data_IF_727533963402
#
_entry.id   IF_727533963402
#
_cell.length_a   1.000
_cell.length_b   1.000
_cell.length_c   1.000
_cell.angle_alpha   90.00
_cell.angle_beta   90.00
_cell.angle_gamma   90.00
#
_symmetry.space_group_name_H-M   'P 1'
#
loop_
_entity.id
_entity.type
_entity.pdbx_description
1 polymer ?
#
# COMPACT_ATOMS: atom_id res chain seq x y z
N UNK A 1 -15.92 15.63 -4.38
CA UNK A 1 -16.14 14.35 -4.30
C UNK A 1 -15.37 13.79 -3.40
N UNK A 2 -15.53 12.76 -2.62
CA UNK A 2 -14.63 12.42 -1.62
C UNK A 2 -14.06 11.46 -2.15
N UNK A 3 -12.86 11.49 -1.86
CA UNK A 3 -11.44 10.47 -2.40
C UNK A 3 -11.24 9.15 -1.66
N UNK A 4 -10.83 8.01 -2.35
CA UNK A 4 -10.20 6.93 -1.84
C UNK A 4 -8.53 7.32 -2.09
N UNK A 5 -7.52 7.29 -1.15
CA UNK A 5 -6.33 8.12 -1.47
C UNK A 5 -5.93 6.15 -0.91
N UNK A 6 -4.86 5.22 -1.70
CA UNK A 6 -3.94 4.25 -1.59
C UNK A 6 -2.71 4.83 -1.65
N UNK A 7 -1.67 4.54 -0.24
CA UNK A 7 -0.45 5.60 -0.09
C UNK A 7 0.27 3.94 0.38
N UNK A 8 1.53 4.36 0.20
CA UNK A 8 2.69 2.85 0.16
C UNK A 8 3.06 3.43 1.27
N UNK A 9 3.53 2.43 2.65
CA UNK A 9 4.82 3.21 3.17
C UNK A 9 6.35 4.00 2.04
N UNK A 10 6.93 4.96 2.99
CA UNK A 10 7.81 5.28 2.60
C UNK A 10 9.44 4.40 3.01
N UNK A 11 10.57 4.85 2.93
CA UNK A 11 11.79 4.84 3.18
C UNK A 11 11.52 3.61 4.63
N UNK A 12 12.16 2.89 4.69
CA UNK A 12 12.52 1.87 5.97
C UNK A 12 13.89 1.75 6.29
N UNK A 13 13.80 1.42 7.76
CA UNK A 13 15.34 1.14 8.82
C UNK A 13 15.12 -0.59 8.45
N UNK A 14 16.19 -0.68 7.43
CA UNK A 14 16.46 -2.11 7.45
C UNK A 14 17.42 -2.72 8.52
N UNK A 15 16.81 -3.66 9.14
CA UNK A 15 17.44 -4.46 10.07
C UNK A 15 17.53 -6.46 9.63
N UNK A 16 18.44 -6.81 9.33
CA UNK A 16 18.54 -8.24 9.26
C UNK A 16 18.03 -9.14 10.74
N UNK A 17 18.14 -8.27 11.79
CA UNK A 17 18.17 -9.22 12.94
C UNK A 17 16.54 -9.36 13.34
N UNK A 18 15.81 -8.59 12.14
CA UNK A 18 14.27 -7.74 12.75
C UNK A 18 13.30 -8.30 11.89
N UNK A 19 12.50 -9.01 11.83
CA UNK A 19 11.49 -9.64 11.06
C UNK A 19 11.12 -8.43 9.70
N UNK A 20 10.77 -8.42 8.47
CA UNK A 20 10.72 -7.91 7.84
C UNK A 20 9.02 -6.86 7.82
N UNK A 21 7.95 -7.74 8.41
CA UNK A 21 7.28 -7.05 9.15
C UNK A 21 7.27 -5.88 10.10
N UNK A 22 8.35 -5.93 11.02
CA UNK A 22 8.61 -5.34 11.74
C UNK A 22 9.63 -4.08 11.58
N UNK A 23 9.75 -3.84 10.66
CA UNK A 23 11.34 -2.77 10.18
C UNK A 23 10.07 -1.44 10.46
N UNK A 24 10.12 -0.74 10.89
CA UNK A 24 10.01 0.65 11.02
C UNK A 24 10.27 2.04 10.09
N UNK A 25 9.78 2.81 9.84
CA UNK A 25 10.39 3.95 8.77
C UNK A 25 11.98 4.32 9.56
N UNK A 26 12.32 4.80 8.38
CA UNK A 26 14.03 5.25 8.88
C UNK A 26 13.28 7.12 8.61
N UNK A 27 14.49 8.23 8.84
CA UNK A 27 14.73 9.11 8.88
C UNK A 27 14.06 10.34 7.85
N UNK A 28 14.50 9.24 6.87
CA UNK A 28 14.13 10.01 5.42
C UNK A 28 12.55 9.45 5.14
N UNK A 29 12.11 8.42 5.60
CA UNK A 29 10.58 8.07 5.30
C UNK A 29 9.89 8.88 6.30
N UNK A 30 10.24 8.91 7.41
CA UNK A 30 9.89 9.84 8.31
C UNK A 30 9.46 11.32 7.84
N UNK A 31 10.48 11.52 7.57
CA UNK A 31 10.43 13.10 6.87
C UNK A 31 9.18 12.90 5.62
N UNK A 32 9.58 12.54 4.62
CA UNK A 32 8.38 12.45 3.95
C UNK A 32 7.12 12.37 3.85
N UNK A 33 6.36 10.74 4.79
CA UNK A 33 4.86 11.16 4.98
C UNK A 33 4.83 12.42 6.11
N UNK A 34 5.68 13.05 7.09
CA UNK A 34 5.47 14.21 7.55
C UNK A 34 5.24 15.17 6.98
N UNK A 35 5.69 15.79 5.54
CA UNK A 35 5.73 16.19 4.52
C UNK A 35 4.46 16.21 3.82
N UNK A 36 4.37 14.81 3.13
CA UNK A 36 2.94 14.31 2.92
C UNK A 36 1.68 14.61 3.62
N UNK A 37 2.06 14.46 4.80
CA UNK A 37 0.97 14.72 5.93
C UNK A 37 -0.08 16.05 5.92
N UNK A 38 0.94 16.71 5.24
CA UNK A 38 0.35 18.09 5.68
C UNK A 38 -0.04 18.99 4.24
N UNK A 39 0.28 18.16 2.88
CA UNK A 39 -0.20 18.54 1.62
C UNK A 39 -1.64 18.53 1.93
N UNK A 40 -1.89 19.31 0.49
CA UNK A 40 -3.61 19.24 0.44
C UNK A 40 -4.11 18.11 -0.21
N UNK A 41 -3.28 17.07 -0.65
CA UNK A 41 -3.78 15.87 -0.81
C UNK A 41 -4.72 15.38 0.38
N UNK A 42 -4.39 15.15 1.57
CA UNK A 42 -4.71 14.89 2.69
C UNK A 42 -5.93 15.66 3.44
N UNK A 43 -5.87 16.90 2.63
CA UNK A 43 -6.65 18.14 3.64
C UNK A 43 -7.76 17.68 4.23
N UNK A 44 -8.36 17.32 3.33
CA UNK A 44 -10.32 16.29 3.44
C UNK A 44 -9.96 14.74 4.25
N UNK A 45 -9.06 14.34 4.60
CA UNK A 45 -9.07 13.29 5.27
C UNK A 45 -9.65 12.86 6.18
N UNK A 46 -10.51 12.13 7.00
CA UNK A 46 -11.39 11.94 7.93
C UNK A 46 -11.10 11.03 8.35
N UNK A 47 -10.97 9.58 7.91
CA UNK A 47 -10.51 8.59 8.37
C UNK A 47 -9.07 8.12 7.60
N UNK A 48 -8.08 6.88 8.33
CA UNK A 48 -7.07 5.97 8.28
C UNK A 48 -6.72 4.99 8.34
N UNK A 49 -6.99 4.07 7.44
CA UNK A 49 -6.26 2.98 7.56
C UNK A 49 -5.14 2.22 7.34
N UNK A 50 -4.77 1.18 7.72
CA UNK A 50 -3.27 0.86 7.41
C UNK A 50 -3.27 -0.91 7.79
N UNK A 51 -2.08 -1.47 6.88
CA UNK A 51 -2.04 -2.73 7.30
C UNK A 51 -1.26 -2.94 8.56
N UNK A 52 -1.16 -4.48 9.21
CA UNK A 52 -0.72 -4.50 10.26
C UNK A 52 1.15 -4.54 10.52
N UNK A 53 1.19 -4.34 9.47
CA UNK A 53 2.91 -3.96 9.19
C UNK A 53 3.35 -3.21 9.68
N UNK A 54 4.40 -2.65 10.51
CA UNK A 54 5.04 -1.58 11.12
C UNK A 54 4.78 -0.51 10.72
N UNK A 55 5.95 -0.61 9.46
CA UNK A 55 5.97 0.44 8.48
C UNK A 55 4.95 0.95 7.88
N UNK A 56 3.78 0.53 7.65
CA UNK A 56 2.66 0.89 7.21
C UNK A 56 1.51 1.56 8.39
N UNK A 57 1.94 0.95 9.75
CA UNK A 57 1.36 1.63 10.76
C UNK A 57 1.77 2.88 11.07
N UNK A 58 3.21 3.30 11.43
CA UNK A 58 3.90 3.98 11.82
C UNK A 58 3.26 5.02 10.26
N UNK A 59 3.49 4.82 9.05
CA UNK A 59 2.80 5.82 7.91
C UNK A 59 2.01 6.44 8.79
N UNK A 60 0.67 5.86 8.78
CA UNK A 60 -0.66 6.13 9.19
C UNK A 60 -0.57 7.30 10.31
N UNK A 61 0.09 6.59 11.49
CA UNK A 61 0.50 7.64 12.66
C UNK A 61 1.01 8.82 12.31
N UNK A 62 2.12 9.12 11.02
CA UNK A 62 2.73 10.47 10.79
C UNK A 62 1.39 10.74 10.21
N UNK A 63 0.87 10.71 9.22
CA UNK A 63 -0.41 10.60 8.51
C UNK A 63 -1.39 11.70 9.46
N UNK A 64 -2.29 10.32 10.31
CA UNK A 64 -3.10 11.08 11.60
C UNK A 64 -2.70 12.27 12.09
N UNK A 65 -1.91 12.16 12.24
CA UNK A 65 -1.32 13.54 13.53
C UNK A 65 -2.06 14.83 13.18
N UNK A 66 -1.60 15.85 12.22
CA UNK A 66 -2.32 16.65 12.21
C UNK A 66 -3.34 16.94 12.09
N UNK A 67 -4.21 16.04 12.33
CA UNK A 67 -6.05 15.72 12.25
C UNK A 67 -6.17 14.81 13.02
N UNK A 68 -5.35 14.51 14.55
CA UNK A 68 -5.63 13.88 15.59
C UNK A 68 -6.87 12.45 15.29
N UNK A 69 -6.53 12.35 14.13
CA UNK A 69 -7.44 10.91 13.42
C UNK A 69 -7.13 9.69 14.14
N UNK A 70 -7.82 8.67 14.50
CA UNK A 70 -7.55 7.15 14.94
C UNK A 70 -6.87 6.65 13.67
N UNK A 71 -6.07 6.02 13.75
CA UNK A 71 -5.18 4.99 13.35
C UNK A 71 -6.10 3.88 12.92
N UNK A 72 -7.13 3.43 11.97
CA UNK A 72 -7.47 2.00 11.95
C UNK A 72 -6.22 0.61 11.61
N UNK A 73 -7.15 -0.21 11.64
CA UNK A 73 -5.68 -1.66 11.30
C UNK A 73 -6.63 -2.37 10.85
N UNK A 74 -6.54 -2.73 9.40
CA UNK A 74 -6.85 -4.05 8.57
C UNK A 74 -5.92 -5.38 8.11
N UNK A 75 -5.88 -6.48 8.73
CA UNK A 75 -4.57 -7.64 8.31
C UNK A 75 -4.65 -7.84 6.39
N UNK A 76 -5.85 -7.43 6.38
CA UNK A 76 -6.29 -8.26 4.51
C UNK A 76 -5.45 -7.10 3.78
N UNK A 77 -4.87 -6.17 4.53
CA UNK A 77 -3.99 -4.63 3.73
C UNK A 77 -2.32 -4.78 3.81
N UNK A 78 -2.09 -5.80 4.45
CA UNK A 78 -0.88 -6.07 4.20
C UNK A 78 0.01 -6.93 3.02
N UNK A 79 1.19 -6.91 2.77
CA UNK A 79 2.12 -6.92 1.65
C UNK A 79 2.01 -8.28 0.54
N UNK A 80 2.00 -8.80 -0.47
CA UNK A 80 1.86 -9.72 -1.02
C UNK A 80 3.01 -10.97 -0.19
N UNK A 81 2.31 -11.88 0.40
CA UNK A 81 2.91 -12.96 1.51
C UNK A 81 3.87 -13.69 0.48
N UNK A 82 5.32 -13.61 1.20
CA UNK A 82 6.71 -13.84 0.01
C UNK A 82 7.81 -14.75 1.28
N UNK A 83 7.11 -14.77 1.96
CA UNK A 83 7.80 -16.29 3.40
C UNK A 83 8.61 -17.45 2.65
N UNK A 84 7.72 -17.76 2.43
CA UNK A 84 8.07 -19.25 1.74
C UNK A 84 9.59 -19.05 0.99
N UNK A 85 10.05 -17.87 0.69
CA UNK A 85 11.69 -18.39 0.25
C UNK A 85 13.14 -17.42 1.23
N UNK A 86 12.43 -16.84 2.41
CA UNK A 86 12.99 -15.90 2.89
C UNK A 86 13.55 -14.83 2.17
N UNK A 87 15.18 -14.23 2.69
CA UNK A 87 15.86 -13.10 2.29
C UNK A 87 16.21 -13.97 0.47
N UNK A 88 15.75 -12.93 -0.43
CA UNK A 88 16.24 -12.87 -1.34
C UNK A 88 17.61 -11.90 -2.01
N UNK A 89 18.28 -12.16 -2.49
CA UNK A 89 19.51 -10.84 -3.10
C UNK A 89 18.31 -10.02 -3.96
N UNK A 90 18.94 -8.96 -4.61
CA UNK A 90 18.01 -8.22 -5.14
C UNK A 90 17.95 -8.74 -6.29
N UNK A 91 18.90 -9.06 -7.16
CA UNK A 91 18.40 -9.26 -8.63
C UNK A 91 17.69 -10.49 -8.64
N UNK A 92 17.72 -11.50 -7.61
CA UNK A 92 16.70 -12.30 -7.61
C UNK A 92 15.21 -12.15 -6.99
N UNK A 93 15.41 -11.48 -6.22
CA UNK A 93 14.20 -10.60 -6.06
C UNK A 93 13.68 -9.76 -7.45
N UNK A 94 14.07 -9.23 -7.68
CA UNK A 94 13.12 -7.97 -9.22
C UNK A 94 13.10 -9.65 -9.98
N UNK A 95 13.54 -10.44 -9.86
CA UNK A 95 12.66 -11.65 -11.08
C UNK A 95 11.67 -12.24 -10.68
N UNK A 96 11.54 -12.31 -9.13
CA UNK A 96 10.43 -13.07 -8.44
C UNK A 96 9.50 -12.04 -8.65
N UNK A 97 9.61 -10.99 -8.31
CA UNK A 97 8.55 -10.03 -8.61
C UNK A 97 7.96 -9.90 -10.35
N UNK A 98 8.89 -10.18 -10.73
CA UNK A 98 8.76 -10.26 -12.09
C UNK A 98 7.72 -11.25 -12.87
N UNK A 99 8.00 -12.66 -12.00
CA UNK A 99 7.55 -13.92 -12.34
C UNK A 99 5.78 -13.47 -11.79
N UNK A 100 5.56 -13.16 -10.61
CA UNK A 100 4.91 -13.03 -9.87
C UNK A 100 3.37 -12.27 -10.45
N UNK A 101 3.95 -10.77 -10.95
CA UNK A 101 3.34 -10.26 -11.78
C UNK A 101 2.67 -10.98 -13.19
N UNK A 102 4.06 -11.99 -13.99
CA UNK A 102 3.61 -12.29 -15.38
C UNK A 102 2.84 -13.51 -15.25
N UNK A 103 2.90 -14.28 -14.08
CA UNK A 103 2.07 -15.63 -13.85
C UNK A 103 1.35 -15.44 -12.59
N UNK A 104 0.23 -14.44 -12.47
CA UNK A 104 -0.57 -13.59 -11.13
C UNK A 104 -1.36 -15.22 -11.25
N UNK A 105 -1.62 -16.75 -11.91
CA UNK A 105 -2.63 -17.61 -10.87
C UNK A 105 -1.22 -18.59 -10.50
N UNK A 106 0.14 -18.37 -11.14
CA UNK A 106 1.09 -18.93 -10.40
C UNK A 106 2.00 -18.81 -9.08
N UNK A 107 1.85 -19.59 -7.89
CA UNK A 107 2.91 -19.47 -7.24
C UNK A 107 3.94 -19.26 -7.39
N UNK A 108 5.25 -18.09 -7.55
CA UNK A 108 6.54 -18.42 -7.40
C UNK A 108 7.05 -18.91 -6.28
N UNK A 109 7.64 -20.14 -5.97
CA UNK A 109 8.49 -20.37 -4.86
C UNK A 109 7.66 -20.94 -3.33
N UNK A 110 6.30 -20.70 -3.55
CA UNK A 110 5.22 -20.93 -2.19
C UNK A 110 4.80 -19.50 -2.23
N UNK A 111 5.10 -18.49 -3.02
CA UNK A 111 4.40 -17.21 -2.79
C UNK A 111 2.83 -17.26 -2.98
N UNK A 112 1.97 -16.18 -2.00
CA UNK A 112 0.80 -16.33 -2.13
C UNK A 112 0.58 -15.75 -3.82
N UNK A 113 -0.01 -15.83 -4.53
CA UNK A 113 -0.67 -16.11 -5.84
C UNK A 113 -0.83 -14.49 -6.17
N UNK A 114 -0.65 -13.55 -7.00
CA UNK A 114 -0.95 -12.48 -7.79
C UNK A 114 -2.31 -11.89 -7.46
N UNK A 115 -3.17 -13.19 -8.05
CA UNK A 115 -4.58 -13.18 -8.37
C UNK A 115 -5.43 -13.27 -6.69
N UNK A 116 -4.51 -14.11 -5.45
CA UNK A 116 -4.81 -14.56 -4.20
C UNK A 116 -4.79 -13.02 -3.53
N UNK A 117 -3.79 -12.51 -3.89
CA UNK A 117 -3.75 -10.96 -3.17
C UNK A 117 -4.10 -9.48 -3.36
N UNK A 118 -4.36 -10.01 -5.20
CA UNK A 118 -5.48 -9.08 -5.51
C UNK A 118 -6.95 -9.05 -4.85
N UNK A 119 -7.87 -10.60 -5.07
CA UNK A 119 -9.06 -10.80 -3.88
C UNK A 119 -8.85 -10.26 -2.92
N UNK A 120 -7.80 -10.04 -1.81
CA UNK A 120 -7.60 -10.34 -0.47
C UNK A 120 -7.72 -8.46 -0.52
N UNK A 121 -6.91 -7.77 -1.34
CA UNK A 121 -6.27 -6.42 -1.22
C UNK A 121 -7.79 -5.92 -1.33
N UNK A 122 -8.89 -6.01 -2.59
CA UNK A 122 -9.96 -5.55 -3.41
C UNK A 122 -10.88 -5.82 -1.47
N UNK A 123 -11.09 -6.88 -1.01
CA UNK A 123 -11.78 -7.40 -0.28
C UNK A 123 -12.21 -6.49 1.23
N UNK A 124 -10.40 -6.39 1.43
CA UNK A 124 -10.56 -5.57 2.33
C UNK A 124 -10.55 -4.44 2.24
N UNK A 125 -10.14 -3.36 1.15
CA UNK A 125 -10.88 -1.65 0.92
C UNK A 125 -12.12 -1.88 0.59
N UNK A 126 -12.79 -2.99 0.00
CA UNK A 126 -14.18 -2.99 0.05
C UNK A 126 -14.47 -2.88 1.35
N UNK A 127 -14.34 -3.79 2.11
CA UNK A 127 -15.06 -3.42 3.87
C UNK A 127 -14.82 -2.47 4.50
N UNK A 128 -13.75 -1.89 4.40
CA UNK A 128 -13.12 -0.17 5.12
C UNK A 128 -14.21 0.47 4.31
N UNK A 129 -14.42 0.93 3.03
CA UNK A 129 -14.93 1.76 2.47
C UNK A 129 -16.79 1.22 3.30
N UNK A 130 -16.89 0.16 3.32
CA UNK A 130 -18.33 0.31 4.00
C UNK A 130 -18.71 0.68 4.81
N UNK A 131 -17.64 1.22 5.54
CA UNK A 131 -17.82 1.48 7.09
C UNK A 131 -17.71 2.99 7.27
N UNK A 132 -16.88 3.52 5.81
CA UNK A 132 -16.77 5.01 5.92
C UNK A 132 -17.96 6.10 5.54
N UNK A 133 -18.15 7.07 6.10
CA UNK A 133 -19.19 7.70 6.05
C UNK A 133 -19.02 9.19 5.99
N UNK A 134 -17.67 9.84 6.11
CA UNK A 134 -18.17 11.24 5.14
C UNK A 134 -16.19 11.75 5.17
N UNK A 135 -15.84 12.69 4.59
CA UNK A 135 -14.63 13.20 3.98
C UNK A 135 -13.66 11.63 2.95
N UNK A 136 -12.86 12.59 3.25
CA UNK A 136 -11.74 11.45 2.26
C UNK A 136 -11.15 10.19 3.39
N UNK A 137 -10.43 9.09 2.32
CA UNK A 137 -10.45 7.85 2.98
C UNK A 137 -9.23 7.36 2.81
N UNK A 138 -8.21 7.85 3.48
CA UNK A 138 -6.81 6.92 3.36
C UNK A 138 -6.09 5.59 3.65
N UNK A 139 -5.66 5.25 2.89
CA UNK A 139 -5.25 3.67 3.61
C UNK A 139 -3.63 3.60 2.98
N UNK A 140 -2.99 3.72 4.14
CA UNK A 140 -1.71 2.76 4.32
C UNK A 140 -0.96 1.36 4.09
N UNK A 141 -1.25 0.99 2.65
CA UNK A 141 -0.49 -0.45 2.55
C UNK A 141 1.21 -0.21 1.61
N UNK A 142 1.08 -1.51 1.05
CA UNK A 142 2.59 -1.64 0.17
C UNK A 142 2.23 -1.56 -1.25
N UNK A 143 3.19 -1.48 -1.96
CA UNK A 143 3.72 -1.48 -3.32
C UNK A 143 2.54 -2.58 -4.68
N UNK A 144 3.47 -3.86 -3.97
CA UNK A 144 2.19 -4.84 -4.66
C UNK A 144 0.93 -4.87 -4.79
N UNK A 145 0.22 -5.27 -3.20
CA UNK A 145 -1.15 -4.96 -3.59
C UNK A 145 -1.62 -3.91 -3.27
N UNK A 146 -0.70 -2.72 -3.42
CA UNK A 146 -1.74 -1.18 -3.98
C UNK A 146 -1.62 -1.39 -5.38
N UNK A 147 -0.75 -2.01 -5.73
CA UNK A 147 -0.68 -1.62 -7.89
C UNK A 147 -1.69 -2.65 -8.28
N UNK A 148 -1.87 -3.95 -7.15
CA UNK A 148 -2.43 -4.57 -7.85
C UNK A 148 -4.12 -4.40 -7.75
N UNK A 149 -4.64 -3.92 -6.34
CA UNK A 149 -5.96 -3.36 -6.49
C UNK A 149 -5.94 -2.38 -7.30
N UNK A 150 -4.67 -1.39 -7.66
CA UNK A 150 -5.09 -0.03 -9.39
C UNK A 150 -5.18 -1.10 -10.35
N UNK A 151 -4.87 -2.20 -10.83
CA UNK A 151 -5.25 -2.87 -11.73
C UNK A 151 -7.20 -3.77 -11.78
N UNK A 152 -6.93 -3.86 -10.59
CA UNK A 152 -8.60 -4.09 -10.23
C UNK A 152 -9.42 -3.22 -10.42
N UNK A 153 -9.31 -2.02 -9.89
CA UNK A 153 -10.59 -0.32 -9.99
C UNK A 153 -10.33 -0.09 -11.22
N UNK A 154 -9.03 -0.17 -12.06
CA UNK A 154 -8.55 -0.07 -13.74
C UNK A 154 -9.92 -0.53 -14.43
N UNK A 155 -9.89 -1.74 -14.24
CA UNK A 155 -10.63 -2.95 -15.24
C UNK A 155 -9.50 -3.71 -16.24
N UNK A 156 -8.25 -3.34 -15.74
CA UNK A 156 -7.15 -4.18 -16.38
C UNK A 156 -6.22 -5.41 -15.50
N UNK A 157 -5.80 -6.02 -16.70
CA UNK A 157 -4.84 -7.57 -16.30
C UNK A 157 -4.13 -6.63 -14.85
N UNK A 158 -3.53 -7.80 -14.45
CA UNK A 158 -2.12 -7.67 -13.70
C UNK A 158 -1.16 -7.77 -14.66
N UNK A 159 -0.55 -6.26 -13.82
CA UNK A 159 0.93 -6.24 -15.00
C UNK A 159 2.28 -5.54 -14.22
N UNK A 160 3.42 -5.81 -14.13
CA UNK A 160 4.43 -4.84 -13.30
C UNK A 160 4.54 -3.25 -13.67
N UNK A 161 3.95 -3.40 -15.23
CA UNK A 161 4.54 -2.08 -16.04
C UNK A 161 3.50 -0.43 -15.02
N UNK A 162 2.83 -0.88 -13.94
CA UNK A 162 1.61 -0.11 -13.18
C UNK A 162 2.34 -0.33 -11.53
N UNK A 163 3.07 -0.83 -11.48
CA UNK A 163 3.73 -1.50 -10.22
C UNK A 163 5.09 0.23 -9.46
N UNK A 164 4.88 0.36 -8.32
CA UNK A 164 5.54 1.27 -7.96
C UNK A 164 6.83 2.29 -8.32
N UNK A 165 7.16 3.07 -8.79
CA UNK A 165 8.65 3.06 -8.73
C UNK A 165 10.01 3.27 -7.89
N UNK A 166 9.39 3.17 -6.70
CA UNK A 166 10.29 3.29 -5.50
C UNK A 166 9.39 3.69 -4.24
N UNK A 167 9.47 3.54 -2.82
CA UNK A 167 9.15 3.66 -1.66
C UNK A 167 8.60 5.23 -1.74
N UNK A 168 6.86 5.20 -0.88
CA UNK A 168 6.65 6.38 -0.76
C UNK A 168 5.73 6.79 -1.73
N UNK A 169 4.74 6.61 -2.36
CA UNK A 169 4.04 6.64 -3.59
C UNK A 169 2.31 6.96 -2.60
N UNK A 170 1.92 7.34 -3.50
CA UNK A 170 0.30 7.28 -3.41
C UNK A 170 -0.48 7.31 -5.03
N UNK A 171 -1.68 6.85 -4.90
CA UNK A 171 -2.20 7.06 -5.88
C UNK A 171 -4.36 7.43 -5.71
N UNK A 172 -4.65 7.91 -6.24
CA UNK A 172 -6.51 8.76 -6.02
C UNK A 172 -7.48 7.67 -6.74
N UNK A 173 -8.36 7.76 -6.22
CA UNK A 173 -9.59 7.47 -6.65
C UNK A 173 -10.81 8.02 -6.31
N UNK A 174 -12.12 8.34 -7.09
CA UNK A 174 -13.05 8.90 -6.73
C UNK A 174 -13.61 7.56 -5.65
N UNK A 175 -14.24 7.72 -4.68
CA UNK A 175 -14.72 7.04 -3.53
C UNK A 175 -16.24 6.63 -4.12
N UNK A 176 -17.04 6.81 -4.96
CA UNK A 176 -18.15 6.76 -5.88
C UNK A 176 -17.86 5.75 -6.85
N UNK A 177 -17.08 6.01 -7.92
CA UNK A 177 -16.59 5.29 -9.23
C UNK A 177 -15.39 4.53 -8.55
N UNK A 178 -14.85 4.68 -7.63
CA UNK A 178 -13.66 3.77 -7.22
C UNK A 178 -12.28 3.51 -8.45
N UNK A 179 -12.64 4.59 -9.45
CA UNK A 179 -11.75 4.73 -10.72
C UNK A 179 -10.62 4.95 -10.49
N UNK A 180 -9.60 4.82 -10.64
CA UNK A 180 -8.03 5.28 -10.20
C UNK A 180 -8.20 6.91 -11.09
N UNK A 181 -7.58 7.88 -10.62
CA UNK A 181 -7.31 9.02 -11.49
C UNK A 181 -6.02 9.14 -12.24
N UNK A 182 -4.66 8.44 -11.13
CA UNK A 182 -3.70 8.87 -12.22
C UNK A 182 -3.08 7.43 -11.43
N UNK A 183 -1.85 6.73 -11.94
CA UNK A 183 -0.92 6.19 -11.58
C UNK A 183 -0.11 6.68 -10.56
N UNK A 184 0.99 5.74 -10.09
CA UNK A 184 1.67 6.27 -8.76
C UNK A 184 2.50 8.13 -8.99
N UNK A 185 2.20 8.46 -7.51
CA UNK A 185 2.85 9.65 -7.42
C UNK A 185 3.67 9.95 -5.74
N UNK A 186 4.57 10.09 -6.39
CA UNK A 186 6.00 10.60 -5.39
C UNK A 186 5.77 11.63 -3.83
N UNK A 187 5.35 10.86 -2.65
CA UNK A 187 5.54 11.73 -2.20
C UNK A 187 6.50 13.02 -2.22
N UNK A 188 6.06 14.03 -1.92
CA UNK A 188 7.04 15.63 -2.18
C UNK A 188 8.82 14.68 -1.79
#
# INVERSE_FOLDING_TARGET
MPKLIIITHPEVAIDPAVPITEWGLNAVGRKRATEFASSEVLSNVTQIWTSGERKAHETGEILAAPRALPVNCNLGLGENDRSATGYLPRDDFEAAADAFFAQPDASYCGWETAVEAQRRIHRAVTEVIQTHDAGDLAIATHGAVGTLLWCALSDCSIDRKYDQPSQGHFWQADLTTLKPDSGWVSFT
#
